data_IF_471313598473
#
_entry.id   IF_471313598473
#
_cell.length_a   1.000
_cell.length_b   1.000
_cell.length_c   1.000
_cell.angle_alpha   90.00
_cell.angle_beta   90.00
_cell.angle_gamma   90.00
#
_symmetry.space_group_name_H-M   'P 1'
#
loop_
_entity.id
_entity.type
_entity.pdbx_description
1 polymer ?
#
# COMPACT_ATOMS: atom_id res chain seq x y z
N UNK A 1 -1.01 16.29 -26.77
CA UNK A 1 0.10 16.81 -25.51
C UNK A 1 -0.75 16.21 -24.40
N UNK A 2 0.48 15.20 -23.79
CA UNK A 2 -0.24 14.30 -22.66
C UNK A 2 -0.63 15.14 -21.48
N UNK A 3 -1.58 15.06 -21.08
CA UNK A 3 -2.02 15.62 -19.87
C UNK A 3 -1.19 14.76 -18.62
N UNK A 4 -0.66 15.54 -17.38
CA UNK A 4 -0.12 14.89 -16.65
C UNK A 4 -0.76 15.44 -15.12
N UNK A 5 -1.31 15.07 -13.71
CA UNK A 5 -1.91 14.71 -12.93
C UNK A 5 -0.65 14.13 -11.70
N UNK A 6 -0.34 15.44 -11.05
CA UNK A 6 0.37 14.55 -10.20
C UNK A 6 0.16 14.83 -8.41
N UNK A 7 0.62 14.39 -7.31
CA UNK A 7 0.86 14.52 -6.07
C UNK A 7 -0.82 13.33 -5.83
N UNK A 8 -0.93 12.92 -6.28
CA UNK A 8 -2.46 11.65 -6.19
C UNK A 8 -1.72 11.06 -5.21
N UNK A 9 -1.95 11.44 -3.58
CA UNK A 9 -1.95 10.70 -2.46
C UNK A 9 -3.22 9.69 -2.05
N UNK A 10 -2.82 8.20 -1.94
CA UNK A 10 -3.71 7.35 -1.09
C UNK A 10 -3.30 6.62 -0.63
N UNK A 11 -4.34 6.47 0.67
CA UNK A 11 -4.30 5.87 1.94
C UNK A 11 -3.98 3.65 1.05
N UNK A 12 -2.90 3.13 1.84
CA UNK A 12 -2.90 1.71 1.68
C UNK A 12 -2.19 1.44 2.64
N UNK A 13 -1.80 -0.13 2.87
CA UNK A 13 -1.47 -0.58 3.86
C UNK A 13 -0.64 -1.83 3.19
N UNK A 14 0.59 -1.90 3.80
CA UNK A 14 1.42 -3.01 4.35
C UNK A 14 1.26 -4.18 4.81
N UNK A 15 0.46 -5.50 4.08
CA UNK A 15 0.15 -6.32 5.24
C UNK A 15 1.54 -7.73 4.88
N UNK A 16 2.24 -7.62 6.41
CA UNK A 16 3.06 -8.86 6.43
C UNK A 16 2.77 -9.81 7.21
N UNK A 17 3.20 -11.11 6.96
CA UNK A 17 2.30 -12.50 7.20
C UNK A 17 3.34 -13.26 7.38
N UNK A 18 3.62 -13.47 8.76
CA UNK A 18 4.80 -14.30 9.07
C UNK A 18 4.16 -15.95 9.29
N UNK A 19 4.32 -16.92 8.74
CA UNK A 19 3.64 -18.09 9.22
C UNK A 19 4.85 -19.33 9.66
N UNK A 20 4.86 -20.29 10.88
CA UNK A 20 5.70 -20.97 11.13
C UNK A 20 5.56 -22.07 9.89
N UNK A 21 7.13 -22.00 9.79
CA UNK A 21 7.48 -23.19 8.69
C UNK A 21 6.99 -23.03 7.15
N UNK A 22 6.05 -21.97 6.97
CA UNK A 22 5.91 -21.31 5.85
C UNK A 22 5.80 -20.31 5.01
N UNK A 23 7.29 -19.28 5.61
CA UNK A 23 7.44 -18.00 5.74
C UNK A 23 7.20 -16.89 5.68
N UNK A 24 7.40 -16.14 5.03
CA UNK A 24 6.87 -14.58 4.81
C UNK A 24 5.99 -14.17 3.70
N UNK A 25 4.53 -13.62 4.14
CA UNK A 25 4.51 -13.30 2.50
C UNK A 25 3.67 -11.53 3.22
N UNK A 26 3.72 -10.65 1.80
CA UNK A 26 3.60 -9.66 2.11
C UNK A 26 2.37 -8.80 1.15
N UNK A 27 1.45 -8.75 1.28
CA UNK A 27 0.61 -7.88 0.04
C UNK A 27 0.25 -6.66 0.69
N UNK A 28 -0.18 -5.93 -0.68
CA UNK A 28 -0.59 -4.31 -0.66
C UNK A 28 -1.83 -4.22 -0.23
N UNK A 29 -2.97 -3.76 0.73
CA UNK A 29 -4.25 -3.79 0.39
C UNK A 29 -4.70 -1.95 0.67
N UNK A 30 -5.95 -1.80 0.36
CA UNK A 30 -6.69 -0.35 0.41
C UNK A 30 -7.70 -0.90 1.11
N UNK A 31 -8.01 0.87 1.35
CA UNK A 31 -9.74 0.64 2.17
C UNK A 31 -9.69 0.54 3.87
N UNK A 32 -10.57 0.01 3.94
CA UNK A 32 -11.07 -0.70 5.40
C UNK A 32 -10.08 -1.50 6.13
N UNK A 33 -9.28 -2.55 5.23
CA UNK A 33 -8.49 -3.46 5.99
C UNK A 33 -7.00 -2.86 6.70
N UNK A 34 -6.88 -1.83 6.32
CA UNK A 34 -5.91 -1.21 6.28
C UNK A 34 -5.59 -0.37 8.14
N UNK A 35 -7.65 -0.17 8.81
CA UNK A 35 -7.04 0.42 9.35
C UNK A 35 -6.72 2.11 9.90
N UNK A 36 -7.02 2.04 10.99
CA UNK A 36 -6.23 3.74 11.55
C UNK A 36 -4.62 3.79 12.10
N UNK A 37 -3.67 2.68 11.84
CA UNK A 37 -3.01 2.58 13.00
C UNK A 37 -2.42 1.40 13.25
N UNK A 38 -0.89 1.14 12.79
CA UNK A 38 -0.01 0.08 12.78
C UNK A 38 -0.83 -1.09 13.95
N UNK A 39 -0.82 -1.74 13.69
CA UNK A 39 -1.10 -2.64 14.19
C UNK A 39 -0.07 -4.26 13.97
N UNK A 40 -0.31 -5.36 15.24
CA UNK A 40 0.49 -6.76 15.16
C UNK A 40 -0.78 -7.45 16.09
N UNK A 41 -0.65 -8.47 14.98
CA UNK A 41 -1.30 -9.45 15.49
C UNK A 41 -0.91 -10.98 15.58
N UNK A 42 -1.32 -12.10 16.50
CA UNK A 42 -0.64 -13.39 16.78
C UNK A 42 -1.83 -13.81 16.98
N UNK A 43 -1.95 -14.48 15.33
CA UNK A 43 -3.24 -15.84 15.43
C UNK A 43 -2.91 -16.73 16.16
N UNK A 44 -4.17 -17.22 16.18
CA UNK A 44 -4.14 -18.74 17.16
C UNK A 44 -3.16 -19.56 16.36
N UNK A 45 -2.82 -19.66 15.12
CA UNK A 45 -1.77 -20.96 14.25
C UNK A 45 -0.65 -20.19 14.98
N UNK A 46 -0.54 -19.20 15.45
CA UNK A 46 1.16 -18.85 15.77
C UNK A 46 1.60 -18.50 14.53
N UNK A 47 0.64 -17.96 13.31
CA UNK A 47 1.28 -16.74 12.62
C UNK A 47 1.38 -15.43 13.01
N UNK A 48 2.19 -14.36 12.95
CA UNK A 48 2.13 -12.94 12.56
C UNK A 48 1.16 -12.31 12.01
N UNK A 49 0.61 -11.12 11.63
CA UNK A 49 0.52 -10.67 10.69
C UNK A 49 0.48 -9.01 11.31
N UNK A 50 1.51 -7.85 10.77
CA UNK A 50 1.35 -6.45 10.61
C UNK A 50 1.17 -6.06 9.65
N UNK A 51 -0.07 -5.18 10.11
CA UNK A 51 -0.50 -4.20 8.58
C UNK A 51 0.15 -2.38 9.53
N UNK A 52 0.77 -2.05 8.28
CA UNK A 52 1.38 -0.67 8.33
C UNK A 52 0.52 -0.21 7.14
N UNK A 53 0.26 1.37 8.06
CA UNK A 53 -0.55 1.82 7.07
C UNK A 53 0.59 2.83 6.36
N UNK A 54 0.00 3.25 4.79
CA UNK A 54 0.97 3.68 4.41
C UNK A 54 0.00 4.82 3.67
N UNK A 55 0.96 5.89 2.94
CA UNK A 55 0.87 7.19 2.00
C UNK A 55 1.51 6.70 0.63
N UNK A 56 0.96 6.52 -0.35
CA UNK A 56 1.30 6.62 -1.86
C UNK A 56 1.11 7.83 -2.46
N UNK A 57 2.40 8.63 -3.03
CA UNK A 57 1.94 9.10 -3.39
C UNK A 57 2.06 9.02 -5.29
N UNK A 58 1.47 9.50 -6.29
CA UNK A 58 1.59 8.89 -7.57
C UNK A 58 1.46 9.90 -8.60
N UNK A 59 2.17 9.72 -9.56
CA UNK A 59 1.93 10.81 -10.85
C UNK A 59 1.34 9.63 -12.01
N UNK A 60 0.22 10.22 -12.75
CA UNK A 60 -0.76 9.93 -13.79
C UNK A 60 -0.66 10.68 -15.20
N UNK A 61 0.08 10.12 -15.86
CA UNK A 61 -0.18 10.80 -17.71
C UNK A 61 -1.03 9.81 -18.25
N UNK A 62 -1.93 10.98 -18.88
CA UNK A 62 -2.75 10.34 -19.64
C UNK A 62 -2.04 10.77 -21.18
N UNK A 63 -1.47 10.06 -21.82
CA UNK A 63 -1.41 10.20 -22.87
C UNK A 63 -2.09 10.64 -24.25
N UNK A 64 -2.12 11.15 -25.27
CA UNK A 64 -2.47 11.32 -26.95
C UNK A 64 -3.49 10.03 -27.50
N UNK A 65 -2.83 8.60 -27.18
CA UNK A 65 -3.48 7.51 -27.37
C UNK A 65 -4.11 6.90 -26.20
N UNK A 66 -4.65 7.51 -25.27
CA UNK A 66 -5.74 7.61 -24.30
C UNK A 66 -4.77 6.25 -23.33
N UNK A 67 -3.67 6.02 -23.69
CA UNK A 67 -2.86 5.21 -22.55
C UNK A 67 -3.14 5.84 -21.53
N UNK A 68 -2.42 5.04 -20.06
CA UNK A 68 -2.38 5.88 -18.80
C UNK A 68 -0.97 5.48 -18.37
N UNK A 69 0.03 6.02 -18.16
CA UNK A 69 1.30 5.84 -17.51
C UNK A 69 1.04 6.43 -16.03
N UNK A 70 1.60 5.58 -14.63
CA UNK A 70 1.47 5.66 -13.38
C UNK A 70 2.25 6.00 -13.04
N UNK A 71 3.62 6.56 -12.19
CA UNK A 71 4.41 6.39 -11.35
C UNK A 71 4.45 6.91 -9.77
N UNK A 72 5.23 5.63 -8.93
CA UNK A 72 5.35 6.36 -7.22
C UNK A 72 6.02 7.13 -7.36
N UNK A 73 5.31 8.33 -6.92
CA UNK A 73 6.46 9.92 -6.49
C UNK A 73 6.56 9.48 -5.18
N UNK A 74 6.09 9.31 -4.37
CA UNK A 74 6.58 8.79 -3.05
C UNK A 74 5.82 7.72 -2.27
N UNK A 75 6.46 7.06 -0.90
CA UNK A 75 6.39 6.33 -0.29
C UNK A 75 6.43 6.63 1.41
N UNK A 76 5.50 6.73 1.86
CA UNK A 76 5.41 7.22 3.41
C UNK A 76 4.78 6.20 4.68
N UNK A 77 4.99 6.76 5.26
CA UNK A 77 4.15 5.37 6.96
C UNK A 77 3.33 6.95 7.07
N UNK A 78 1.75 6.48 7.41
CA UNK A 78 0.84 6.90 7.52
C UNK A 78 1.20 7.69 9.36
N UNK A 79 1.71 9.00 9.23
CA UNK A 79 1.62 9.52 10.35
C UNK A 79 0.21 9.72 10.40
N UNK A 80 -0.23 9.98 11.91
CA UNK A 80 -1.06 10.87 12.69
C UNK A 80 -1.11 11.82 12.90
#
# INVERSE_FOLDING_TARGET
MAYTLNDICIDVCLIVTFTPSGGVESIVSGGEECGSSHSIVINSDGSITITLPLVVCLSLVLNDDLSVGTSLTSLSFKTS
#
